data_IF_596138308146
#
_entry.id   IF_596138308146
#
_cell.length_a   1.000
_cell.length_b   1.000
_cell.length_c   1.000
_cell.angle_alpha   90.00
_cell.angle_beta   90.00
_cell.angle_gamma   90.00
#
_symmetry.space_group_name_H-M   'P 1'
#
loop_
_entity.id
_entity.type
_entity.pdbx_description
1 polymer ?
#
# COMPACT_ATOMS: atom_id res chain seq x y z
N UNK A 1 7.68 -15.83 -26.80
CA UNK A 1 7.12 -14.16 -26.63
C UNK A 1 6.88 -14.73 -25.11
N UNK A 2 7.45 -14.64 -23.70
CA UNK A 2 6.65 -14.85 -22.57
C UNK A 2 6.33 -13.52 -22.18
N UNK A 3 4.81 -13.54 -22.51
CA UNK A 3 3.51 -12.71 -21.98
C UNK A 3 3.88 -12.27 -20.80
N UNK A 4 4.70 -11.52 -20.42
CA UNK A 4 4.99 -11.02 -18.70
C UNK A 4 3.06 -10.52 -18.62
N UNK A 5 2.57 -11.36 -17.74
CA UNK A 5 1.51 -11.39 -17.27
C UNK A 5 2.04 -9.53 -16.22
N UNK A 6 0.97 -9.28 -16.40
CA UNK A 6 1.20 -8.28 -15.56
C UNK A 6 0.16 -8.77 -14.26
N UNK A 7 1.05 -8.77 -13.15
CA UNK A 7 0.58 -9.21 -11.89
C UNK A 7 -0.34 -8.68 -11.71
N UNK A 8 -1.58 -9.37 -11.84
CA UNK A 8 -2.95 -9.08 -11.76
C UNK A 8 -3.13 -8.33 -10.27
N UNK A 9 -2.60 -9.18 -9.31
CA UNK A 9 -2.66 -8.80 -7.84
C UNK A 9 -1.94 -7.77 -7.71
N UNK A 10 -0.54 -7.59 -7.80
CA UNK A 10 0.39 -6.23 -7.78
C UNK A 10 -0.04 -5.37 -8.71
N UNK A 11 -1.20 -5.23 -9.72
CA UNK A 11 -1.78 -4.00 -9.97
C UNK A 11 -3.29 -3.37 -9.43
N UNK A 12 -3.72 -4.79 -9.36
CA UNK A 12 -4.90 -4.10 -8.04
C UNK A 12 -4.48 -3.80 -6.78
N UNK A 13 -3.72 -4.28 -6.23
CA UNK A 13 -3.07 -3.82 -4.98
C UNK A 13 -2.84 -1.86 -5.14
N UNK A 14 -1.78 -1.46 -6.11
CA UNK A 14 -1.02 -0.52 -6.54
C UNK A 14 -2.10 0.62 -7.22
N UNK A 15 -3.29 0.03 -7.66
CA UNK A 15 -4.74 0.83 -7.66
C UNK A 15 -5.15 1.39 -6.35
N UNK A 16 -5.62 0.61 -5.59
CA UNK A 16 -6.41 0.42 -4.20
C UNK A 16 -5.63 1.40 -3.31
N UNK A 17 -4.08 1.32 -3.35
CA UNK A 17 -3.18 1.84 -2.37
C UNK A 17 -2.83 3.13 -3.16
N UNK A 18 -3.21 3.69 -4.35
CA UNK A 18 -3.40 4.68 -5.13
C UNK A 18 -4.46 5.49 -4.57
N UNK A 19 -5.83 4.46 -4.63
CA UNK A 19 -7.12 5.56 -4.17
C UNK A 19 -7.06 6.10 -2.62
N UNK A 20 -6.58 5.14 -1.91
CA UNK A 20 -6.06 5.34 -0.56
C UNK A 20 -5.32 7.01 -0.62
N UNK A 21 -4.39 6.62 -1.22
CA UNK A 21 -3.14 7.80 -1.00
C UNK A 21 -3.60 9.36 -1.43
N UNK A 22 -4.47 9.00 -2.67
CA UNK A 22 -5.48 10.51 -3.31
C UNK A 22 -6.58 10.44 -2.36
N UNK A 23 -7.19 9.60 -1.46
CA UNK A 23 -8.35 10.38 -0.75
C UNK A 23 -7.70 10.28 0.71
N UNK A 24 -6.62 9.94 1.59
CA UNK A 24 -5.82 10.43 2.72
C UNK A 24 -5.42 11.70 2.55
N UNK A 25 -6.07 12.65 3.45
CA UNK A 25 -4.98 14.12 4.26
C UNK A 25 -4.18 13.69 5.30
N UNK A 26 -2.94 13.40 5.39
CA UNK A 26 -2.16 13.05 6.48
C UNK A 26 -2.24 14.21 7.21
N UNK A 27 -2.63 14.82 8.44
CA UNK A 27 -2.16 15.76 9.31
C UNK A 27 -1.12 15.50 9.85
N UNK A 28 -0.11 16.43 9.47
CA UNK A 28 1.00 16.49 10.30
C UNK A 28 0.68 17.02 11.86
N UNK A 29 0.96 15.99 12.80
CA UNK A 29 1.00 16.20 14.15
C UNK A 29 1.47 17.26 14.99
N UNK A 30 2.72 17.96 14.64
CA UNK A 30 3.13 19.13 14.79
C UNK A 30 2.65 20.35 14.28
N UNK A 31 2.24 20.50 12.77
CA UNK A 31 2.24 22.00 12.47
C UNK A 31 0.45 21.65 12.01
N UNK A 32 -0.43 21.05 12.20
CA UNK A 32 -1.77 20.56 11.80
C UNK A 32 -2.08 20.89 10.50
N UNK A 33 -1.09 20.60 9.48
CA UNK A 33 -1.08 20.57 8.30
C UNK A 33 -1.57 19.37 7.20
N UNK A 34 -2.42 20.04 6.59
CA UNK A 34 -3.21 18.60 6.21
C UNK A 34 -1.85 18.30 4.60
N UNK A 35 -0.97 17.56 4.59
CA UNK A 35 -0.35 17.23 3.74
C UNK A 35 -0.87 15.92 2.94
N UNK A 36 -0.43 16.33 1.46
CA UNK A 36 -1.02 15.04 0.72
C UNK A 36 -0.24 13.45 0.62
N UNK A 37 -1.27 12.42 0.95
CA UNK A 37 0.07 11.11 1.55
C UNK A 37 0.45 10.97 0.14
N UNK A 38 2.07 10.62 0.39
CA UNK A 38 2.96 10.45 -0.79
C UNK A 38 3.51 8.70 -0.73
N UNK A 39 3.86 8.05 -1.36
CA UNK A 39 4.79 6.81 -0.99
C UNK A 39 5.97 7.00 -0.12
N UNK A 40 6.70 7.99 -0.15
CA UNK A 40 7.68 7.83 0.85
C UNK A 40 6.79 7.93 2.67
N UNK A 41 5.98 8.97 2.54
CA UNK A 41 5.76 9.10 4.16
C UNK A 41 4.67 7.74 4.43
N UNK A 42 3.85 7.06 3.62
CA UNK A 42 3.44 5.70 3.71
C UNK A 42 4.68 5.29 3.99
N UNK A 43 5.49 4.89 3.40
CA UNK A 43 6.73 4.11 4.27
C UNK A 43 7.17 4.37 5.28
N UNK A 44 7.48 5.74 5.53
CA UNK A 44 7.81 6.29 6.87
C UNK A 44 6.79 5.62 8.14
N UNK A 45 5.76 5.82 7.87
CA UNK A 45 4.52 5.48 8.85
C UNK A 45 4.58 3.96 9.15
N UNK A 46 4.48 3.13 8.06
CA UNK A 46 4.80 1.59 8.41
C UNK A 46 6.05 1.10 9.08
N UNK A 47 7.66 1.75 8.90
CA UNK A 47 8.77 1.82 9.65
C UNK A 47 8.53 1.95 11.14
N UNK A 48 7.76 3.15 11.58
CA UNK A 48 7.08 3.28 12.88
C UNK A 48 6.39 2.73 13.43
N UNK A 49 4.95 2.24 12.74
CA UNK A 49 3.82 1.68 13.59
C UNK A 49 4.49 -0.51 13.46
N UNK A 50 4.73 -0.03 12.69
CA UNK A 50 5.03 -1.90 12.10
C UNK A 50 7.22 -2.29 12.11
N UNK A 51 7.51 -1.85 13.32
CA UNK A 51 9.48 -1.85 13.24
C UNK A 51 9.84 -3.56 12.97
N UNK A 52 9.21 -3.91 12.77
CA UNK A 52 9.45 -5.50 12.79
C UNK A 52 8.93 -6.06 10.97
N UNK A 53 8.55 -5.39 10.45
CA UNK A 53 8.24 -5.36 8.83
C UNK A 53 9.53 -4.75 8.05
N UNK A 54 9.91 -5.89 7.97
CA UNK A 54 11.82 -5.63 7.17
C UNK A 54 10.99 -5.15 5.57
N UNK A 55 10.11 -4.56 5.27
CA UNK A 55 9.90 -3.93 4.16
C UNK A 55 11.35 -2.40 3.37
N UNK A 56 11.87 -2.93 3.00
CA UNK A 56 12.30 -1.74 2.48
C UNK A 56 11.87 -0.54 1.19
N UNK A 57 12.99 0.67 1.34
CA UNK A 57 11.87 1.83 0.39
C UNK A 57 11.77 1.16 -1.26
N UNK A 58 12.69 0.23 -1.84
CA UNK A 58 12.73 -0.35 -2.89
C UNK A 58 11.59 -1.00 -3.39
N UNK A 59 11.22 -1.77 -2.43
CA UNK A 59 10.76 -3.09 -2.54
C UNK A 59 8.91 -2.06 -2.33
N UNK A 60 8.93 -1.06 -1.49
CA UNK A 60 7.53 -0.24 -1.25
C UNK A 60 7.19 -0.16 -2.72
N UNK A 61 7.73 1.15 -2.99
CA UNK A 61 7.97 1.39 -4.58
C UNK A 61 7.73 0.81 -5.68
N UNK A 62 8.58 -1.17 -5.80
CA UNK A 62 7.45 -1.48 -6.71
C UNK A 62 6.28 -2.25 -6.22
N UNK A 63 5.53 -1.96 -5.13
CA UNK A 63 4.56 -1.84 -4.52
C UNK A 63 3.73 -0.73 -5.30
N UNK A 64 3.87 0.70 -5.07
CA UNK A 64 3.15 1.64 -5.65
C UNK A 64 2.97 1.64 -6.86
N UNK A 65 4.23 0.75 -7.75
CA UNK A 65 4.02 1.13 -9.23
C UNK A 65 3.63 -0.33 -9.65
N UNK A 66 2.86 -1.33 -8.82
CA UNK A 66 1.93 -2.78 -9.56
C UNK A 66 3.08 -3.33 -9.89
N UNK A 67 4.49 -3.45 -10.12
CA UNK A 67 5.92 -4.25 -10.32
C UNK A 67 5.64 -5.01 -9.30
N UNK A 68 5.47 -5.53 -8.58
CA UNK A 68 5.43 -6.72 -7.35
C UNK A 68 4.09 -6.97 -6.40
N UNK A 69 3.88 -7.94 -6.45
CA UNK A 69 2.81 -8.26 -5.24
C UNK A 69 3.10 -7.95 -4.04
N UNK A 70 2.37 -7.55 -2.65
CA UNK A 70 3.01 -7.58 -1.29
C UNK A 70 2.23 -8.89 -0.60
N UNK A 71 3.22 -9.48 -0.04
CA UNK A 71 3.01 -10.52 0.82
C UNK A 71 1.93 -9.82 2.00
N UNK A 72 0.94 -11.08 2.44
CA UNK A 72 0.05 -10.77 3.37
C UNK A 72 0.08 -10.14 4.92
N UNK A 73 1.23 -9.70 5.43
CA UNK A 73 2.03 -9.13 6.56
C UNK A 73 2.07 -8.31 5.96
N UNK A 74 2.46 -7.42 4.89
CA UNK A 74 2.64 -6.50 3.95
C UNK A 74 1.33 -5.60 4.10
N UNK A 75 0.64 -6.61 3.28
CA UNK A 75 -1.31 -6.07 3.19
C UNK A 75 -1.55 -5.40 4.39
N UNK A 76 -1.94 -6.57 5.27
CA UNK A 76 -2.27 -5.76 6.56
C UNK A 76 -1.60 -5.09 7.53
N UNK A 77 -0.09 -4.64 7.16
CA UNK A 77 0.10 -3.29 7.75
C UNK A 77 0.12 -2.25 7.19
N UNK A 78 -0.26 -2.20 6.02
CA UNK A 78 -0.93 -1.27 4.80
C UNK A 78 -2.26 -1.16 4.74
N UNK A 79 -2.87 -1.85 5.57
CA UNK A 79 -4.52 -1.76 6.13
C UNK A 79 -4.98 -0.96 7.41
N UNK A 80 -4.01 -1.35 8.53
CA UNK A 80 -3.67 -0.82 9.56
C UNK A 80 -3.77 0.47 9.58
N UNK A 81 -2.38 1.02 8.89
CA UNK A 81 -2.13 2.53 8.52
C UNK A 81 -3.45 3.02 7.85
N UNK A 82 -3.81 2.72 7.13
CA UNK A 82 -5.43 3.77 6.39
C UNK A 82 -6.58 3.50 6.72
N UNK A 83 -6.74 2.28 8.17
CA UNK A 83 -7.60 1.94 9.12
C UNK A 83 -8.76 1.17 8.21
N UNK A 84 -8.46 0.55 6.84
CA UNK A 84 -9.22 -0.26 6.71
C UNK A 84 -8.86 -1.69 6.70
N UNK A 85 -9.58 -2.64 6.05
CA UNK A 85 -9.31 -4.04 6.07
C UNK A 85 -8.53 -4.73 4.97
N UNK A 86 -7.61 -5.63 5.47
CA UNK A 86 -7.15 -6.45 4.38
C UNK A 86 -7.66 -7.07 3.48
N UNK A 87 -8.82 -7.24 3.23
CA UNK A 87 -9.59 -7.53 2.27
C UNK A 87 -9.74 -6.50 1.07
N UNK A 88 -10.17 -4.99 1.20
CA UNK A 88 -9.49 -3.99 0.42
C UNK A 88 -9.27 -4.21 -0.23
N UNK A 89 -7.70 -4.78 -0.08
CA UNK A 89 -6.64 -5.11 -0.99
C UNK A 89 -5.94 -6.27 -1.96
N UNK A 90 -7.32 -7.45 -2.01
CA UNK A 90 -7.66 -8.25 -2.31
C UNK A 90 -8.82 -7.98 -3.38
N UNK A 91 -8.76 -8.42 -4.57
CA UNK A 91 -9.33 -8.58 -5.45
C UNK A 91 -10.51 -10.07 -5.27
N UNK A 92 -11.81 -10.09 -4.58
CA UNK A 92 -12.56 -10.97 -4.17
C UNK A 92 -12.89 -11.84 -5.76
N UNK A 93 -12.59 -13.15 -5.45
CA UNK A 93 -12.29 -13.65 -6.52
C UNK A 93 -13.49 -15.19 -6.42
N UNK A 94 -14.75 -14.78 -5.96
CA UNK A 94 -15.90 -15.86 -5.97
C UNK A 94 -16.69 -15.01 -6.70
N UNK A 95 -16.69 -15.50 -7.77
CA UNK A 95 -18.05 -15.67 -8.61
C UNK A 95 -19.04 -16.58 -7.60
N UNK A 96 -19.88 -16.26 -7.54
CA UNK A 96 -21.15 -17.02 -6.97
C UNK A 96 -21.68 -17.84 -8.57
#
# INVERSE_FOLDING_TARGET
MENTRVDEAAAYFADRLRTLMGGHLAVQPRTGRQRRVTPLSVHRMLQVEHPDLKLSQTQWYRYCNGVASPRLNEVCAVADIFGVTPSYFVRDTHPH
#
